data_IF_198699284760
#
_entry.id   IF_198699284760
#
_cell.length_a   1.000
_cell.length_b   1.000
_cell.length_c   1.000
_cell.angle_alpha   90.00
_cell.angle_beta   90.00
_cell.angle_gamma   90.00
#
_symmetry.space_group_name_H-M   'P 1'
#
loop_
_entity.id
_entity.type
_entity.pdbx_description
1 polymer ?
#
# COMPACT_ATOMS: atom_id res chain seq x y z
N UNK A 1 -55.86 -6.39 10.61
CA UNK A 1 -54.04 -6.67 10.64
C UNK A 1 -53.31 -5.33 11.16
N UNK A 2 -52.73 -5.19 12.05
CA UNK A 2 -52.19 -3.98 12.67
C UNK A 2 -51.00 -3.81 11.64
N UNK A 3 -50.67 -2.71 10.97
CA UNK A 3 -49.40 -2.44 9.85
C UNK A 3 -48.49 -2.56 11.27
N UNK A 4 -47.34 -3.19 11.77
CA UNK A 4 -46.79 -2.93 12.63
C UNK A 4 -45.93 -1.79 12.06
N UNK A 5 -46.20 -0.28 12.77
CA UNK A 5 -45.18 0.34 12.60
C UNK A 5 -43.99 0.24 13.33
N UNK A 6 -42.89 0.30 12.26
CA UNK A 6 -41.48 -0.06 12.28
C UNK A 6 -41.37 1.93 12.66
N UNK A 7 -41.06 2.04 13.78
CA UNK A 7 -40.82 3.22 13.85
C UNK A 7 -39.53 3.80 13.59
N UNK A 8 -39.16 4.08 11.82
CA UNK A 8 -38.27 4.39 10.56
C UNK A 8 -38.34 5.50 10.82
N UNK A 9 -37.73 6.98 10.53
CA UNK A 9 -37.70 8.01 10.30
C UNK A 9 -36.85 7.93 8.81
N UNK A 10 -37.31 8.52 7.41
CA UNK A 10 -36.33 8.44 6.16
C UNK A 10 -36.96 7.63 5.77
N UNK A 11 -36.12 7.01 4.66
CA UNK A 11 -36.45 6.25 3.16
C UNK A 11 -35.37 5.29 3.03
N UNK A 12 -35.87 3.95 2.78
CA UNK A 12 -35.43 2.75 2.69
C UNK A 12 -34.94 2.08 3.44
N UNK A 13 -35.66 2.30 5.00
CA UNK A 13 -34.59 1.91 5.95
C UNK A 13 -35.58 0.64 6.08
N UNK A 14 -34.80 -1.19 6.61
CA UNK A 14 -35.31 -2.14 6.96
C UNK A 14 -35.07 -2.49 8.55
N UNK A 15 -35.85 -2.96 9.07
CA UNK A 15 -35.59 -3.11 10.93
C UNK A 15 -36.84 -2.20 11.41
N UNK A 16 -36.09 -1.94 12.32
CA UNK A 16 -37.14 -1.02 13.22
C UNK A 16 -36.33 -0.13 14.47
N UNK A 17 -36.92 1.64 14.06
CA UNK A 17 -36.51 2.31 14.84
C UNK A 17 -35.60 3.14 14.23
N UNK A 18 -34.88 2.80 13.24
CA UNK A 18 -33.89 3.55 12.23
C UNK A 18 -34.05 5.23 11.86
N UNK A 19 -33.70 5.53 12.01
CA UNK A 19 -33.25 7.57 11.46
C UNK A 19 -32.33 7.31 10.36
N UNK A 20 -32.44 8.31 9.04
CA UNK A 20 -31.81 8.17 8.10
C UNK A 20 -32.53 7.55 6.87
N UNK A 21 -30.86 6.88 6.09
CA UNK A 21 -31.34 6.24 5.00
C UNK A 21 -30.85 5.07 4.98
N UNK A 22 -31.26 3.95 3.81
CA UNK A 22 -30.61 2.90 3.80
C UNK A 22 -29.80 2.06 5.08
N UNK A 23 -30.79 2.17 6.24
CA UNK A 23 -30.02 1.51 7.17
C UNK A 23 -30.86 0.08 7.12
N UNK A 24 -30.02 -0.84 7.74
CA UNK A 24 -30.38 -2.36 8.01
C UNK A 24 -30.19 -2.58 9.13
N UNK A 25 -31.56 -3.52 10.08
CA UNK A 25 -31.36 -3.39 11.36
C UNK A 25 -32.24 -2.79 11.76
N UNK A 26 -31.37 -2.91 13.77
CA UNK A 26 -32.17 -1.83 13.91
C UNK A 26 -31.60 -0.90 15.15
N UNK A 27 -32.58 0.37 15.24
CA UNK A 27 -31.52 1.59 15.98
C UNK A 27 -30.82 2.00 15.42
N UNK A 28 -30.18 2.32 14.34
CA UNK A 28 -29.24 2.66 13.57
C UNK A 28 -29.69 4.28 13.20
N UNK A 29 -29.14 5.29 13.01
CA UNK A 29 -28.66 6.82 13.07
C UNK A 29 -27.76 6.94 11.77
N UNK A 30 -28.34 7.57 10.90
CA UNK A 30 -27.07 7.96 9.43
C UNK A 30 -27.56 7.12 8.13
N UNK A 31 -26.91 7.04 7.58
CA UNK A 31 -26.78 6.55 6.37
C UNK A 31 -26.19 5.10 6.19
N UNK A 32 -26.64 3.91 5.51
CA UNK A 32 -26.02 2.70 4.71
C UNK A 32 -25.42 2.26 5.97
N UNK A 33 -26.01 1.99 7.30
CA UNK A 33 -25.67 1.26 8.48
C UNK A 33 -26.48 -0.13 8.46
N UNK A 34 -25.11 -0.87 8.68
CA UNK A 34 -25.93 -2.64 8.78
C UNK A 34 -25.64 -2.94 9.98
N UNK A 35 -26.83 -3.60 10.58
CA UNK A 35 -26.87 -4.29 12.16
C UNK A 35 -27.52 -3.37 13.19
N UNK A 36 -27.11 -2.96 14.44
CA UNK A 36 -27.55 -2.63 15.84
C UNK A 36 -27.30 -1.23 16.63
N UNK A 37 -27.56 0.02 16.68
CA UNK A 37 -27.19 0.80 17.48
C UNK A 37 -25.99 1.24 16.98
N UNK A 38 -26.08 1.47 15.53
CA UNK A 38 -24.69 2.57 14.67
C UNK A 38 -25.38 3.86 14.87
N UNK A 39 -24.36 4.82 14.75
CA UNK A 39 -24.55 5.81 14.87
C UNK A 39 -23.55 6.95 13.58
N UNK A 40 -23.90 7.43 12.96
CA UNK A 40 -23.08 7.44 11.35
C UNK A 40 -23.22 7.13 10.51
N UNK A 41 -22.16 6.99 9.22
CA UNK A 41 -22.66 6.34 8.28
C UNK A 41 -21.69 5.06 7.79
N UNK A 42 -22.21 4.18 6.73
CA UNK A 42 -21.82 3.27 6.73
C UNK A 42 -20.96 1.77 7.52
N UNK A 43 -21.48 2.10 8.85
CA UNK A 43 -21.06 1.31 9.59
C UNK A 43 -21.61 -0.19 9.69
N UNK A 44 -21.19 -1.25 9.65
CA UNK A 44 -21.38 -2.52 9.97
C UNK A 44 -20.91 -3.47 11.65
N UNK A 45 -22.11 -3.71 12.02
CA UNK A 45 -22.17 -4.51 13.06
C UNK A 45 -22.66 -4.07 14.42
N UNK A 46 -22.37 -3.46 15.09
CA UNK A 46 -23.10 -3.16 17.04
C UNK A 46 -22.13 -1.91 17.27
N UNK A 47 -23.17 -0.94 17.60
CA UNK A 47 -22.69 0.27 18.51
C UNK A 47 -21.47 0.87 18.29
N UNK A 48 -21.36 1.09 16.75
CA UNK A 48 -20.27 1.79 15.91
C UNK A 48 -21.01 3.64 16.35
N UNK A 49 -20.02 4.14 16.45
CA UNK A 49 -19.86 5.96 15.89
C UNK A 49 -18.81 6.58 15.31
N UNK A 50 -19.35 6.91 14.19
CA UNK A 50 -18.82 7.38 13.33
C UNK A 50 -18.81 7.08 12.16
N UNK A 51 -18.21 6.69 11.19
CA UNK A 51 -18.15 6.37 9.31
C UNK A 51 -17.48 5.41 9.45
N UNK A 52 -18.02 4.49 8.47
CA UNK A 52 -16.93 3.09 8.07
C UNK A 52 -16.29 2.15 8.57
N UNK A 53 -16.76 1.78 10.14
CA UNK A 53 -16.60 1.16 10.94
C UNK A 53 -17.11 -0.07 11.03
N UNK A 54 -16.32 -1.47 11.06
CA UNK A 54 -16.55 -2.53 10.63
C UNK A 54 -16.86 -3.47 12.13
N UNK A 55 -17.35 -3.87 12.54
CA UNK A 55 -17.38 -4.53 14.10
C UNK A 55 -18.01 -4.01 15.27
N UNK A 56 -17.69 -4.13 16.30
CA UNK A 56 -18.67 -3.92 17.50
C UNK A 56 -17.76 -3.08 18.48
N UNK A 57 -18.60 -1.65 18.55
CA UNK A 57 -17.96 -1.05 19.98
C UNK A 57 -17.70 0.22 19.32
N UNK A 58 -16.77 0.41 18.15
CA UNK A 58 -15.63 1.52 17.40
C UNK A 58 -16.73 3.03 17.54
N UNK A 59 -15.11 3.60 18.01
CA UNK A 59 -15.53 5.40 17.61
C UNK A 59 -14.60 5.53 16.97
N UNK A 60 -14.81 6.86 15.81
CA UNK A 60 -14.14 7.35 14.45
C UNK A 60 -14.37 6.97 13.48
N UNK A 61 -13.61 6.41 12.42
CA UNK A 61 -13.58 6.42 11.08
C UNK A 61 -12.41 5.34 10.81
N UNK A 62 -13.29 4.47 9.61
CA UNK A 62 -12.76 3.49 9.74
C UNK A 62 -12.01 1.99 10.01
N UNK A 63 -12.60 1.76 11.57
CA UNK A 63 -11.94 1.33 12.58
C UNK A 63 -13.03 -0.35 11.87
N UNK A 64 -11.47 -1.57 11.62
CA UNK A 64 -11.60 -3.07 11.75
C UNK A 64 -11.69 -3.83 13.01
N UNK A 65 -12.24 -4.33 14.07
CA UNK A 65 -12.43 -5.23 15.10
C UNK A 65 -13.36 -4.43 15.96
N UNK A 66 -13.28 -5.04 17.39
CA UNK A 66 -13.78 -4.35 18.01
C UNK A 66 -13.26 -3.41 19.40
N UNK A 67 -14.28 -2.33 19.77
CA UNK A 67 -13.48 -1.02 20.97
C UNK A 67 -12.80 -0.35 20.16
N UNK A 68 -12.27 -0.25 19.36
CA UNK A 68 -11.23 0.69 18.48
C UNK A 68 -11.93 2.51 18.71
N UNK A 69 -10.81 3.17 19.27
CA UNK A 69 -11.01 4.69 19.12
C UNK A 69 -10.04 4.97 18.20
N UNK A 70 -10.46 5.87 17.33
CA UNK A 70 -9.63 7.23 16.35
C UNK A 70 -9.57 6.17 14.89
N UNK A 71 -8.57 6.49 14.18
CA UNK A 71 -9.25 6.27 12.39
C UNK A 71 -8.44 4.82 12.04
N UNK A 72 -8.81 3.72 11.78
CA UNK A 72 -8.07 3.14 10.40
C UNK A 72 -7.39 1.90 11.47
N UNK A 73 -7.85 1.78 12.65
CA UNK A 73 -7.48 0.93 13.51
C UNK A 73 -7.99 -0.56 12.58
N UNK A 74 -7.27 -1.81 13.30
CA UNK A 74 -7.60 -2.97 12.64
C UNK A 74 -7.23 -4.02 14.23
N UNK A 75 -7.96 -5.16 14.68
CA UNK A 75 -7.86 -6.02 15.54
C UNK A 75 -9.09 -4.91 16.84
N UNK A 76 -8.56 -5.34 18.05
CA UNK A 76 -9.63 -4.78 18.95
C UNK A 76 -8.62 -3.96 20.42
N UNK A 77 -9.74 -3.28 20.86
CA UNK A 77 -9.02 -2.35 21.67
C UNK A 77 -7.82 -1.03 21.37
N UNK A 78 -7.68 -0.90 20.00
CA UNK A 78 -7.06 0.22 20.02
C UNK A 78 -7.13 1.36 20.03
N UNK A 79 -6.71 2.79 20.34
CA UNK A 79 -6.46 3.36 20.59
C UNK A 79 -5.76 4.78 19.51
N UNK A 80 -6.31 5.70 18.84
CA UNK A 80 -5.24 6.15 18.28
C UNK A 80 -5.67 6.29 16.31
N UNK A 81 -4.39 6.23 15.56
CA UNK A 81 -4.00 6.29 14.17
C UNK A 81 -3.43 4.38 13.54
N UNK A 82 -4.06 4.20 12.56
CA UNK A 82 -3.38 3.14 12.29
C UNK A 82 -2.72 1.95 12.62
N UNK A 83 -3.57 1.83 13.93
CA UNK A 83 -2.92 0.36 14.46
C UNK A 83 -3.06 -0.89 14.08
N UNK A 84 -2.18 -1.76 13.66
CA UNK A 84 -2.69 -3.19 13.55
C UNK A 84 -2.42 -4.58 15.24
N UNK A 85 -3.38 -5.16 15.47
CA UNK A 85 -3.51 -5.90 16.71
C UNK A 85 -4.23 -5.47 18.06
N UNK A 86 -3.87 -5.88 18.88
CA UNK A 86 -4.79 -5.35 20.16
C UNK A 86 -4.20 -4.13 20.78
N UNK A 87 -4.78 -3.25 21.66
CA UNK A 87 -4.77 -2.85 22.80
C UNK A 87 -3.40 -1.61 22.42
N UNK A 88 -3.30 -1.34 21.40
CA UNK A 88 -2.18 -0.56 21.00
C UNK A 88 -2.96 1.20 21.23
N UNK A 89 -1.93 2.06 21.72
CA UNK A 89 -2.16 3.91 21.59
C UNK A 89 -0.87 4.18 21.10
N UNK A 90 -1.44 4.84 20.24
CA UNK A 90 -0.38 5.90 19.08
C UNK A 90 -1.05 5.23 17.71
N UNK A 91 0.17 5.48 16.95
CA UNK A 91 -0.11 5.59 15.56
C UNK A 91 1.03 4.56 15.15
N UNK A 92 0.50 3.65 13.95
CA UNK A 92 0.87 2.91 13.01
C UNK A 92 1.96 1.90 14.01
N UNK A 93 0.85 1.17 15.29
CA UNK A 93 1.74 0.24 15.96
C UNK A 93 1.34 -1.12 15.49
N UNK A 94 2.18 -2.24 15.27
CA UNK A 94 1.26 -3.57 14.76
C UNK A 94 2.34 -4.35 16.42
N UNK A 95 1.33 -5.64 16.69
CA UNK A 95 1.46 -5.97 18.09
C UNK A 95 0.41 -5.94 19.17
N UNK A 96 1.30 -5.86 20.67
CA UNK A 96 0.25 -5.89 21.36
C UNK A 96 0.77 -5.18 22.50
N UNK A 97 0.05 -3.90 22.95
CA UNK A 97 -0.30 -3.29 24.48
C UNK A 97 0.76 -2.55 23.94
N UNK A 98 1.19 -1.81 22.96
CA UNK A 98 2.64 -0.84 22.48
C UNK A 98 1.79 0.75 23.04
N UNK A 99 2.35 1.55 23.79
CA UNK A 99 1.78 2.74 23.84
C UNK A 99 2.73 4.30 23.83
N UNK A 100 3.27 3.53 22.36
CA UNK A 100 4.01 4.91 21.64
C UNK A 100 3.43 4.34 19.69
N UNK A 101 4.41 5.07 19.07
CA UNK A 101 4.76 5.02 17.67
C UNK A 101 5.37 4.15 16.68
N UNK A 102 5.07 3.62 15.88
CA UNK A 102 5.47 2.78 14.81
C UNK A 102 6.29 1.50 15.16
N UNK A 103 5.74 1.09 16.17
CA UNK A 103 6.11 -0.09 17.36
C UNK A 103 5.65 -1.23 16.79
N UNK A 104 6.73 -2.51 16.80
CA UNK A 104 6.32 -4.02 16.85
C UNK A 104 6.40 -4.88 17.77
N UNK A 105 5.74 -5.66 18.16
CA UNK A 105 6.05 -6.48 19.10
C UNK A 105 5.11 -5.59 20.67
N UNK A 106 5.26 -6.40 22.06
CA UNK A 106 4.40 -6.62 22.99
C UNK A 106 5.00 -5.27 24.05
N UNK A 107 4.38 -4.62 24.39
CA UNK A 107 4.43 -3.32 26.01
C UNK A 107 5.71 -2.70 25.50
N UNK A 108 5.46 -2.19 24.42
CA UNK A 108 6.79 -1.00 24.13
C UNK A 108 6.10 0.45 24.45
N UNK A 109 7.01 1.18 25.10
CA UNK A 109 6.12 2.93 25.75
C UNK A 109 7.26 3.66 25.05
N UNK A 110 8.37 3.37 24.22
CA UNK A 110 9.64 3.76 23.63
C UNK A 110 9.39 3.64 22.26
N UNK A 111 9.44 4.35 21.45
CA UNK A 111 10.07 4.26 19.65
C UNK A 111 11.20 3.75 19.61
N UNK A 112 11.21 2.53 19.25
CA UNK A 112 12.16 1.38 18.53
C UNK A 112 12.88 2.59 18.11
N UNK A 113 14.78 2.00 17.47
CA UNK A 113 14.94 1.95 16.26
C UNK A 113 14.86 1.27 14.99
N UNK A 114 15.54 1.66 13.79
CA UNK A 114 15.00 1.28 12.62
C UNK A 114 15.85 -0.41 12.33
N UNK A 115 15.37 -0.94 11.79
CA UNK A 115 15.81 -2.22 11.63
C UNK A 115 15.91 -2.29 9.86
N UNK A 116 17.36 -2.50 9.24
CA UNK A 116 17.36 -2.14 7.90
C UNK A 116 18.76 -3.05 7.34
N UNK A 117 17.64 -4.05 6.13
CA UNK A 117 18.54 -4.81 5.70
C UNK A 117 18.60 -5.61 6.56
N UNK A 118 17.89 -6.36 7.33
CA UNK A 118 18.17 -7.29 8.39
C UNK A 118 19.37 -6.66 10.08
N UNK A 119 19.33 -5.95 9.80
CA UNK A 119 20.69 -5.21 11.14
C UNK A 119 19.75 -4.19 11.60
N UNK A 120 19.90 -3.82 13.07
CA UNK A 120 19.69 -2.97 13.39
C UNK A 120 20.24 -1.95 13.67
N UNK A 121 19.69 -0.42 13.24
CA UNK A 121 20.57 0.45 13.28
C UNK A 121 20.47 1.87 14.33
N UNK A 122 21.23 2.75 14.50
CA UNK A 122 20.57 3.63 16.17
C UNK A 122 19.75 4.60 16.10
N UNK A 123 19.03 4.65 14.33
CA UNK A 123 17.89 5.48 13.66
C UNK A 123 16.96 5.27 14.19
N UNK A 124 15.89 6.33 14.03
CA UNK A 124 14.44 6.74 14.28
C UNK A 124 14.00 6.58 12.83
N UNK A 125 12.69 6.33 12.28
CA UNK A 125 12.19 6.65 10.81
C UNK A 125 12.34 8.26 10.44
N UNK A 126 12.10 9.03 11.93
CA UNK A 126 11.83 10.34 11.37
C UNK A 126 14.01 11.38 11.00
N UNK A 127 14.57 9.73 11.25
CA UNK A 127 16.05 10.27 10.68
C UNK A 127 16.38 9.97 9.50
N UNK A 128 15.75 9.42 8.70
CA UNK A 128 16.11 9.03 7.29
C UNK A 128 15.69 10.13 6.15
N UNK A 129 15.98 10.04 5.04
CA UNK A 129 16.05 10.60 3.97
C UNK A 129 14.76 9.56 3.00
N UNK A 130 13.59 9.37 3.50
CA UNK A 130 12.93 7.99 2.69
C UNK A 130 13.08 8.27 1.27
N UNK A 131 13.66 6.94 0.67
CA UNK A 131 12.81 6.92 -0.88
C UNK A 131 11.18 7.41 -0.99
N UNK A 132 10.70 8.28 -2.67
CA UNK A 132 9.75 7.92 -2.46
C UNK A 132 9.43 6.47 -3.70
N UNK A 133 8.38 5.92 -3.15
CA UNK A 133 7.56 5.19 -4.23
C UNK A 133 6.56 5.40 -4.66
N UNK A 134 5.90 6.50 -4.68
CA UNK A 134 4.41 7.01 -5.41
C UNK A 134 4.45 6.49 -6.71
N UNK A 135 5.88 6.80 -7.37
CA UNK A 135 5.95 5.90 -9.08
C UNK A 135 6.01 4.30 -8.74
N UNK A 136 5.56 3.63 -7.33
CA UNK A 136 5.80 2.29 -7.92
C UNK A 136 3.73 1.72 -8.15
N UNK A 137 3.72 1.06 -8.70
CA UNK A 137 2.41 0.72 -9.73
C UNK A 137 2.46 -1.19 -10.39
N UNK A 138 1.53 -1.48 -9.64
CA UNK A 138 1.23 -2.75 -9.77
C UNK A 138 0.39 -3.35 -11.06
N UNK A 139 -0.37 -1.95 -11.39
CA UNK A 139 -1.24 -2.17 -12.41
C UNK A 139 -1.20 -0.36 -13.31
N UNK A 140 -1.33 -0.22 -14.24
CA UNK A 140 -1.21 0.94 -15.12
C UNK A 140 -2.44 0.85 -16.11
N UNK A 141 -2.92 2.88 -16.19
CA UNK A 141 -3.80 2.52 -17.63
C UNK A 141 -3.19 2.44 -18.74
N UNK A 142 -3.53 1.84 -19.67
CA UNK A 142 -3.17 1.90 -20.92
C UNK A 142 -4.12 2.56 -21.95
N UNK A 143 -4.07 3.79 -22.13
CA UNK A 143 -5.08 4.64 -22.96
C UNK A 143 -4.65 3.56 -24.53
N UNK A 144 -5.90 3.91 -25.25
CA UNK A 144 -5.83 3.21 -26.82
C UNK A 144 -4.66 3.67 -27.92
N UNK A 145 -4.25 5.14 -27.30
CA UNK A 145 -3.05 5.86 -28.06
C UNK A 145 -1.96 5.14 -27.67
N UNK A 146 -1.89 4.56 -26.61
CA UNK A 146 -0.38 4.33 -25.95
C UNK A 146 -0.45 2.36 -26.20
N UNK A 147 -1.76 1.70 -26.83
CA UNK A 147 -1.54 0.31 -27.07
C UNK A 147 -0.90 0.52 -27.90
N UNK A 148 -0.21 -1.25 -28.17
CA UNK A 148 1.00 -1.57 -29.29
C UNK A 148 -0.40 -2.34 -30.28
N UNK A 149 -0.01 -2.81 -31.49
CA UNK A 149 -0.97 -3.37 -32.24
C UNK A 149 -1.32 -4.80 -31.66
N UNK A 150 -0.54 -5.31 -31.49
CA UNK A 150 -0.22 -6.98 -30.74
C UNK A 150 -1.78 -6.62 -29.50
N UNK A 151 -1.56 -5.72 -28.42
CA UNK A 151 -2.44 -5.50 -27.36
C UNK A 151 -3.90 -5.39 -27.57
N UNK A 152 -3.91 -4.40 -29.14
CA UNK A 152 -5.68 -4.56 -29.81
C UNK A 152 -5.53 -5.25 -30.29
N UNK A 153 -5.43 -6.50 -30.86
CA UNK A 153 -5.71 -7.45 -31.49
C UNK A 153 -5.71 -8.33 -30.20
N UNK A 154 -5.07 -8.73 -29.05
CA UNK A 154 -5.24 -9.77 -27.72
C UNK A 154 -6.75 -9.32 -27.14
N UNK A 155 -7.02 -7.53 -27.01
CA UNK A 155 -8.46 -7.30 -26.64
C UNK A 155 -9.08 -6.44 -27.59
N UNK A 156 -9.85 -7.01 -28.39
CA UNK A 156 -11.00 -6.33 -28.98
C UNK A 156 -11.70 -5.33 -29.30
N UNK A 157 -12.19 -5.45 -27.76
CA UNK A 157 -13.18 -4.60 -26.93
C UNK A 157 -12.09 -3.12 -26.50
N UNK A 158 -10.97 -3.30 -26.89
CA UNK A 158 -10.52 -1.82 -26.07
C UNK A 158 -10.76 -0.61 -26.41
N UNK A 159 -11.49 -0.53 -27.49
CA UNK A 159 -12.19 1.04 -27.85
C UNK A 159 -13.27 1.26 -27.40
N UNK A 160 -14.12 0.38 -26.78
CA UNK A 160 -15.49 0.73 -26.02
C UNK A 160 -14.68 1.23 -24.51
N UNK A 161 -14.07 0.98 -23.89
CA UNK A 161 -13.29 1.26 -22.55
C UNK A 161 -12.29 2.27 -22.63
N UNK A 162 -11.80 2.82 -24.35
CA UNK A 162 -10.80 3.50 -24.62
C UNK A 162 -9.31 2.99 -23.80
N UNK A 163 -8.98 2.02 -23.85
CA UNK A 163 -7.76 1.19 -23.11
C UNK A 163 -8.25 0.38 -22.53
N UNK A 164 -7.10 -0.33 -21.77
CA UNK A 164 -6.82 -1.07 -20.67
C UNK A 164 -6.09 -1.34 -19.65
N UNK A 165 -6.25 -1.93 -18.50
CA UNK A 165 -5.93 -2.18 -17.09
C UNK A 165 -4.40 -2.85 -17.64
N UNK A 166 -3.09 -2.78 -17.30
CA UNK A 166 -2.19 -3.49 -17.16
C UNK A 166 -1.80 -4.19 -16.24
N UNK A 167 -1.40 -5.11 -15.57
CA UNK A 167 -1.16 -5.21 -14.35
C UNK A 167 0.33 -5.87 -14.77
N UNK A 168 0.89 -5.69 -13.51
CA UNK A 168 2.74 -5.81 -13.92
C UNK A 168 2.80 -7.38 -12.49
N UNK A 169 3.81 -8.13 -12.47
CA UNK A 169 4.36 -8.86 -11.66
C UNK A 169 5.26 -7.94 -11.07
N UNK A 170 5.29 -8.60 -9.43
CA UNK A 170 6.38 -7.42 -8.61
C UNK A 170 7.63 -7.12 -9.00
N UNK A 171 8.17 -8.33 -9.37
CA UNK A 171 9.39 -7.86 -9.99
C UNK A 171 9.41 -6.75 -11.36
N UNK A 172 8.65 -6.85 -12.49
CA UNK A 172 8.11 -6.02 -13.25
C UNK A 172 8.56 -4.47 -12.97
N UNK A 173 7.01 -4.67 -11.76
CA UNK A 173 6.69 -2.32 -11.16
C UNK A 173 7.87 -2.58 -10.38
N UNK A 174 8.74 -3.10 -9.97
CA UNK A 174 9.92 -2.89 -9.26
C UNK A 174 11.12 -2.58 -10.71
N UNK A 175 11.35 -3.16 -11.57
CA UNK A 175 12.04 -3.15 -12.85
C UNK A 175 11.51 -1.79 -14.09
N UNK A 176 10.33 -1.32 -14.04
CA UNK A 176 9.81 -0.28 -13.99
C UNK A 176 10.28 0.93 -13.24
N UNK A 177 10.10 1.20 -11.85
CA UNK A 177 10.07 2.18 -10.92
C UNK A 177 12.00 2.41 -11.34
N UNK A 178 12.54 1.24 -10.86
CA UNK A 178 13.89 1.67 -11.31
C UNK A 178 14.92 1.97 -12.04
N UNK A 179 13.98 1.92 -13.45
CA UNK A 179 14.41 2.31 -14.61
C UNK A 179 14.02 3.77 -14.54
N UNK A 180 12.60 3.97 -14.77
CA UNK A 180 11.96 5.38 -14.63
C UNK A 180 12.20 6.46 -13.45
N UNK A 181 12.83 6.17 -12.41
CA UNK A 181 13.13 6.96 -11.43
C UNK A 181 14.61 7.27 -11.53
N UNK A 182 14.77 8.53 -10.96
CA UNK A 182 16.65 9.32 -11.28
C UNK A 182 17.65 8.88 -10.46
N UNK A 183 18.58 9.82 -10.81
CA UNK A 183 19.82 9.22 -10.22
C UNK A 183 19.63 9.75 -8.43
N UNK A 184 18.97 10.76 -8.20
CA UNK A 184 19.05 11.33 -6.77
C UNK A 184 18.02 10.29 -6.07
N UNK A 185 16.97 9.21 -6.51
CA UNK A 185 16.02 9.06 -5.83
C UNK A 185 16.89 7.53 -6.11
N UNK A 186 17.56 6.59 -6.83
CA UNK A 186 18.59 5.89 -6.67
C UNK A 186 19.54 5.67 -5.58
N UNK A 187 20.13 6.83 -5.73
CA UNK A 187 21.25 7.16 -4.60
C UNK A 187 20.77 7.43 -2.89
N UNK A 188 19.29 7.58 -2.94
CA UNK A 188 18.63 7.47 -1.83
C UNK A 188 18.37 6.15 -1.51
N UNK A 189 17.98 5.47 -1.90
CA UNK A 189 17.77 3.56 -1.68
C UNK A 189 19.09 3.07 -1.42
N UNK A 190 20.55 3.37 -2.38
CA UNK A 190 21.73 2.94 -2.24
C UNK A 190 22.42 3.45 -1.13
N UNK A 191 21.68 4.49 -0.45
CA UNK A 191 22.76 5.04 0.29
C UNK A 191 22.13 4.48 1.92
N UNK A 192 21.13 4.12 1.70
CA UNK A 192 20.05 3.81 3.42
C UNK A 192 21.25 2.43 4.22
N UNK A 193 20.99 3.18 5.29
CA UNK A 193 21.78 2.56 6.48
C UNK A 193 22.08 1.00 6.53
N UNK A 194 23.03 0.33 6.31
CA UNK A 194 23.11 -1.37 6.07
C UNK A 194 22.58 -1.68 4.89
N UNK A 195 22.80 -0.93 3.90
CA UNK A 195 22.55 -1.34 2.50
C UNK A 195 23.44 -2.46 2.11
N UNK A 196 22.54 -3.98 1.55
CA UNK A 196 22.82 -4.62 0.81
C UNK A 196 22.33 -5.44 -0.43
N UNK A 197 23.29 -5.45 -1.39
CA UNK A 197 22.87 -5.42 -2.32
C UNK A 197 22.12 -6.90 -2.97
N UNK A 198 22.38 -8.24 -1.75
CA UNK A 198 21.40 -9.33 -2.11
C UNK A 198 20.41 -9.42 -1.62
N UNK A 199 20.26 -8.81 -0.30
CA UNK A 199 18.94 -8.38 0.32
C UNK A 199 18.21 -7.70 -0.71
N UNK A 200 18.56 -6.76 -1.55
CA UNK A 200 17.77 -5.67 -2.38
C UNK A 200 17.41 -6.30 -3.67
N UNK A 201 18.13 -7.07 -4.34
CA UNK A 201 17.71 -8.13 -5.24
C UNK A 201 16.85 -8.97 -4.85
N UNK A 202 17.08 -9.95 -3.77
CA UNK A 202 16.46 -10.68 -3.61
C UNK A 202 14.58 -10.53 -3.20
N UNK A 203 14.51 -8.84 -2.96
CA UNK A 203 13.21 -8.36 -2.55
C UNK A 203 12.81 -7.74 -3.71
N UNK A 204 13.39 -7.00 -5.13
CA UNK A 204 13.59 -6.20 -5.59
C UNK A 204 13.34 -6.90 -7.72
N UNK A 205 14.46 -7.95 -7.46
CA UNK A 205 14.88 -8.40 -8.53
C UNK A 205 16.07 -7.98 -9.41
N UNK A 206 16.75 -6.36 -8.94
CA UNK A 206 17.44 -5.86 -9.56
C UNK A 206 19.27 -5.90 -8.71
N UNK A 207 19.56 -6.37 -10.31
CA UNK A 207 20.93 -6.61 -9.38
C UNK A 207 22.13 -5.03 -9.74
N UNK A 208 21.84 -4.27 -9.00
CA UNK A 208 22.78 -3.19 -9.07
C UNK A 208 24.33 -3.29 -8.72
N UNK A 209 25.22 -4.58 -8.53
CA UNK A 209 25.80 -5.12 -8.29
C UNK A 209 26.72 -5.36 -10.11
N UNK A 210 26.30 -5.61 -10.75
CA UNK A 210 25.99 -6.05 -12.33
C UNK A 210 26.05 -4.81 -12.82
N UNK A 211 25.37 -4.04 -12.45
CA UNK A 211 24.87 -2.51 -12.96
C UNK A 211 26.43 -1.45 -13.19
N UNK A 212 26.31 -1.93 -11.72
CA UNK A 212 28.25 -1.38 -11.92
C UNK A 212 29.37 -1.44 -12.27
N UNK A 213 29.56 -2.66 -12.61
CA UNK A 213 30.46 -3.55 -13.29
C UNK A 213 30.81 -2.97 -14.68
N UNK A 214 31.18 -1.63 -15.17
CA UNK A 214 32.00 -1.18 -16.21
C UNK A 214 32.64 -2.70 -17.18
N UNK A 215 31.38 -3.03 -18.10
CA UNK A 215 32.31 -4.09 -19.03
C UNK A 215 33.48 -3.02 -19.86
N UNK A 216 34.49 -3.46 -19.83
CA UNK A 216 35.84 -2.82 -20.36
C UNK A 216 36.43 -4.03 -21.31
N UNK A 217 36.42 -3.23 -22.52
CA UNK A 217 37.31 -3.92 -23.98
C UNK A 217 38.87 -3.30 -23.99
N UNK A 218 39.49 -4.19 -24.12
CA UNK A 218 41.27 -4.40 -24.53
C UNK A 218 41.45 -3.95 -25.55
N UNK A 219 41.80 -2.93 -26.06
CA UNK A 219 42.19 -2.38 -27.80
C UNK A 219 43.49 -1.97 -27.48
N UNK A 220 44.28 -2.99 -28.54
CA UNK A 220 45.76 -2.33 -28.81
C UNK A 220 46.82 -1.88 -27.40
N UNK A 221 46.04 -2.90 -26.24
CA UNK A 221 47.26 -2.96 -25.02
C UNK A 221 46.40 -1.23 -23.94
N UNK A 222 45.30 -0.67 -25.00
CA UNK A 222 44.57 0.35 -23.74
C UNK A 222 43.02 -0.51 -23.54
N UNK A 223 42.54 -0.17 -21.93
CA UNK A 223 41.37 -0.46 -21.49
C UNK A 223 40.45 0.86 -21.99
N UNK A 224 39.31 0.48 -22.11
CA UNK A 224 38.02 1.09 -22.31
C UNK A 224 37.14 0.59 -21.92
N UNK A 225 35.84 1.53 -21.38
CA UNK A 225 34.54 1.50 -20.97
C UNK A 225 33.79 1.20 -22.28
N UNK A 226 32.58 -0.10 -21.77
CA UNK A 226 31.97 -0.46 -23.01
C UNK A 226 30.48 0.42 -23.00
N UNK A 227 29.98 1.86 -24.10
CA UNK A 227 28.99 1.81 -23.85
C UNK A 227 28.15 1.25 -24.18
N UNK A 228 26.41 1.49 -23.52
CA UNK A 228 25.81 0.88 -24.08
C UNK A 228 25.27 0.23 -25.90
N UNK A 229 24.98 1.53 -26.06
CA UNK A 229 25.29 1.74 -27.55
C UNK A 229 26.59 0.53 -28.41
N UNK A 230 27.87 0.77 -27.66
CA UNK A 230 28.64 0.27 -28.25
C UNK A 230 28.68 -1.35 -27.89
N UNK A 231 27.68 -1.91 -27.20
CA UNK A 231 27.31 -3.39 -26.76
C UNK A 231 26.34 -3.58 -28.03
N UNK A 232 25.50 -3.02 -27.95
CA UNK A 232 23.89 -3.12 -29.22
C UNK A 232 24.53 -3.23 -30.63
N UNK A 233 26.20 -2.50 -30.70
CA UNK A 233 26.82 -2.37 -32.27
C UNK A 233 27.50 -3.37 -31.93
N UNK A 234 28.30 -4.01 -31.65
CA UNK A 234 29.14 -5.26 -30.99
C UNK A 234 28.01 -6.19 -31.39
N UNK A 235 26.53 -6.52 -31.09
CA UNK A 235 25.79 -7.55 -31.33
C UNK A 235 25.46 -7.53 -32.77
N UNK A 236 25.47 -6.60 -33.19
CA UNK A 236 25.54 -6.63 -34.90
C UNK A 236 26.43 -6.92 -35.66
N UNK A 237 27.58 -7.29 -34.73
CA UNK A 237 28.93 -7.91 -35.67
C UNK A 237 28.73 -9.00 -36.04
N UNK A 238 28.22 -9.88 -37.14
CA UNK A 238 28.76 -11.04 -37.77
C UNK A 238 29.99 -11.93 -36.84
N UNK A 239 29.88 -12.93 -36.53
CA UNK A 239 31.05 -13.64 -36.53
C UNK A 239 30.93 -14.29 -37.69
N UNK A 240 32.59 -13.87 -38.30
CA UNK A 240 33.02 -14.12 -39.71
C UNK A 240 33.33 -15.78 -38.91
#
# INVERSE_FOLDING_TARGET
MAKDKKNNTGVDNTGENNSGYWNSGNRNSGYWNSGYWNSGNRNSGYWNSGDGNSGNRNSGYWNSGNRNSGYGNSGDWNSGYWNSGNRNSGYWNSGYGNSTNRETGIFNTTEGTLRMFNKLTDLKWDDIDHPDFDEFYLNKWVSESEMTDEEKKADPDFFVRGGYLKTFTWEEAWANYWRDSDEEEKQKVLSLPNFDPSIFKEITGIDVESSSKVETIEIGGQTYEVSDELKESLKKLKKL
#
